data_IF_314197053048
#
_entry.id   IF_314197053048
#
_cell.length_a   1.000
_cell.length_b   1.000
_cell.length_c   1.000
_cell.angle_alpha   90.00
_cell.angle_beta   90.00
_cell.angle_gamma   90.00
#
_symmetry.space_group_name_H-M   'P 1'
#
loop_
_entity.id
_entity.type
_entity.pdbx_description
1 polymer ?
#
# COMPACT_ATOMS: atom_id res chain seq x y z
N UNK A 1 15.07 7.46 16.71
CA UNK A 1 13.93 6.61 16.93
C UNK A 1 14.49 5.49 16.30
N UNK A 2 13.25 3.96 16.21
CA UNK A 2 12.93 3.26 15.69
C UNK A 2 11.98 3.00 15.07
N UNK A 3 11.72 1.77 14.36
CA UNK A 3 10.11 1.50 13.47
C UNK A 3 10.59 0.39 12.66
N UNK A 4 9.05 -0.13 12.11
CA UNK A 4 9.17 -1.06 10.99
C UNK A 4 8.73 -0.33 10.05
N UNK A 5 8.89 -0.88 8.97
CA UNK A 5 8.84 -0.29 7.13
C UNK A 5 9.04 -1.81 6.54
N UNK A 6 6.80 -1.35 6.27
CA UNK A 6 6.49 -2.84 5.12
C UNK A 6 6.84 -1.91 3.80
N UNK A 7 7.06 -3.07 2.78
CA UNK A 7 6.98 -2.74 1.31
C UNK A 7 6.80 -3.51 0.45
N UNK A 8 5.75 -3.18 -0.66
CA UNK A 8 5.12 -4.05 -1.11
C UNK A 8 5.74 -3.71 -2.92
N UNK A 9 6.14 -4.71 -2.92
CA UNK A 9 6.35 -5.15 -4.70
C UNK A 9 6.03 -6.41 -4.95
N UNK A 10 6.32 -6.47 -6.85
CA UNK A 10 6.51 -7.68 -7.19
C UNK A 10 7.51 -8.80 -6.98
N UNK A 11 7.14 -10.34 -6.99
CA UNK A 11 7.98 -11.22 -6.84
C UNK A 11 9.21 -11.26 -7.52
N UNK A 12 10.14 -10.98 -7.12
CA UNK A 12 11.59 -11.30 -8.34
C UNK A 12 12.10 -12.00 -8.68
N UNK A 13 11.65 -13.83 -8.67
CA UNK A 13 11.37 -14.72 -9.03
C UNK A 13 11.23 -15.13 -10.42
N UNK A 14 10.24 -14.17 -10.82
CA UNK A 14 9.63 -13.85 -11.92
C UNK A 14 10.14 -13.39 -12.93
N UNK A 15 10.89 -12.11 -12.47
CA UNK A 15 11.76 -10.89 -13.59
C UNK A 15 12.76 -11.37 -14.25
N UNK A 16 13.53 -12.27 -13.79
CA UNK A 16 15.17 -12.68 -14.35
C UNK A 16 14.68 -13.54 -15.55
N UNK A 17 12.97 -13.66 -16.17
CA UNK A 17 12.76 -14.77 -16.94
C UNK A 17 11.72 -13.96 -17.98
N UNK A 18 11.30 -12.95 -17.63
CA UNK A 18 10.47 -11.72 -18.23
C UNK A 18 10.95 -10.80 -19.40
N UNK A 19 12.42 -10.83 -19.17
CA UNK A 19 13.04 -9.57 -20.26
C UNK A 19 13.36 -9.81 -21.94
N UNK A 20 13.50 -11.49 -21.81
CA UNK A 20 13.72 -11.81 -23.28
C UNK A 20 12.16 -12.39 -24.22
N UNK A 21 10.68 -12.27 -23.34
CA UNK A 21 9.55 -13.71 -24.21
C UNK A 21 8.28 -12.24 -24.25
N UNK A 22 8.53 -11.06 -25.23
CA UNK A 22 7.05 -10.63 -26.01
C UNK A 22 6.18 -11.75 -26.28
N UNK A 23 4.97 -11.40 -25.56
CA UNK A 23 3.61 -12.40 -25.89
C UNK A 23 3.78 -13.83 -25.77
N UNK A 24 3.17 -14.58 -24.51
CA UNK A 24 1.79 -14.79 -24.47
C UNK A 24 1.27 -14.94 -23.25
N UNK A 25 0.07 -15.47 -23.58
CA UNK A 25 -1.03 -15.83 -22.03
C UNK A 25 -0.53 -15.93 -21.33
N UNK A 26 -0.38 -16.16 -20.01
CA UNK A 26 -0.54 -16.88 -18.80
C UNK A 26 -1.47 -16.22 -17.63
N UNK A 27 -2.61 -17.26 -17.64
CA UNK A 27 -2.95 -17.09 -15.83
C UNK A 27 -2.22 -17.52 -14.54
N UNK A 28 -1.26 -17.18 -14.61
CA UNK A 28 -0.40 -16.69 -13.49
C UNK A 28 0.29 -16.03 -12.81
N UNK A 29 -0.66 -15.73 -11.85
CA UNK A 29 -0.92 -14.29 -10.77
C UNK A 29 0.53 -13.90 -10.46
N UNK A 30 0.95 -12.24 -11.45
CA UNK A 30 1.67 -11.78 -10.63
C UNK A 30 1.67 -12.08 -9.06
N UNK A 31 3.00 -12.43 -8.51
CA UNK A 31 2.67 -12.91 -7.22
C UNK A 31 3.20 -11.34 -6.73
N UNK A 32 2.14 -11.23 -5.42
CA UNK A 32 2.64 -9.96 -4.89
C UNK A 32 3.69 -10.44 -3.69
N UNK A 33 4.81 -9.95 -3.30
CA UNK A 33 5.79 -9.91 -2.28
C UNK A 33 5.62 -8.47 -1.01
N UNK A 34 5.90 -9.21 -0.09
CA UNK A 34 5.92 -8.40 1.07
C UNK A 34 7.52 -8.13 1.74
N UNK A 35 8.47 -7.01 1.70
CA UNK A 35 9.29 -6.29 2.41
C UNK A 35 9.10 -6.14 3.42
N UNK A 36 10.09 -6.62 4.55
CA UNK A 36 9.51 -6.12 6.15
C UNK A 36 10.83 -5.97 6.38
N UNK A 37 11.15 -4.58 7.15
CA UNK A 37 12.63 -4.19 8.09
C UNK A 37 12.20 -3.75 9.39
N UNK A 38 13.09 -4.09 10.24
CA UNK A 38 13.20 -2.74 11.38
C UNK A 38 14.26 -2.01 11.49
N UNK A 39 13.50 -0.90 11.47
CA UNK A 39 14.32 0.65 11.53
C UNK A 39 15.52 1.06 12.85
N UNK A 40 16.26 1.05 12.36
CA UNK A 40 17.52 2.00 13.34
C UNK A 40 17.78 3.17 12.97
N UNK A 41 18.30 3.67 14.08
CA UNK A 41 19.17 4.97 13.83
C UNK A 41 20.76 4.63 12.80
N UNK A 42 20.70 5.22 11.51
CA UNK A 42 21.78 4.48 11.09
C UNK A 42 21.65 3.77 9.63
N UNK A 43 20.50 3.24 9.54
CA UNK A 43 20.07 2.47 8.76
C UNK A 43 19.86 2.98 7.07
N UNK A 44 19.88 2.64 6.48
CA UNK A 44 19.36 2.78 4.50
C UNK A 44 18.11 1.79 4.22
N UNK A 45 17.22 2.58 3.85
CA UNK A 45 16.59 1.90 3.06
C UNK A 45 16.11 2.51 1.55
N UNK A 46 15.78 1.67 0.35
CA UNK A 46 15.45 2.25 -1.03
C UNK A 46 14.22 2.19 -1.12
N UNK A 47 13.16 2.81 -1.47
CA UNK A 47 11.81 2.80 -1.78
C UNK A 47 11.77 3.09 -2.82
N UNK A 48 11.44 2.10 -3.88
CA UNK A 48 11.58 2.18 -5.47
C UNK A 48 10.45 2.94 -5.65
N UNK A 49 10.23 4.01 -7.28
CA UNK A 49 9.27 4.64 -7.62
C UNK A 49 8.10 3.48 -7.80
N UNK A 50 6.62 3.40 -7.44
CA UNK A 50 5.77 2.77 -7.66
C UNK A 50 5.58 1.76 -6.62
N UNK A 51 6.41 1.38 -5.75
CA UNK A 51 6.40 0.56 -4.76
C UNK A 51 5.86 1.15 -3.36
N UNK A 52 4.51 0.81 -2.96
CA UNK A 52 3.49 1.31 -1.82
C UNK A 52 4.70 0.42 -0.40
N UNK A 53 4.32 1.89 0.13
CA UNK A 53 5.30 1.66 1.69
C UNK A 53 4.49 1.97 2.53
N UNK A 54 4.63 1.03 3.63
CA UNK A 54 4.10 2.14 4.93
C UNK A 54 5.24 2.06 6.58
N UNK A 55 4.98 3.06 7.18
CA UNK A 55 5.92 3.23 8.21
C UNK A 55 5.55 3.13 9.68
N UNK A 56 5.77 2.04 10.44
CA UNK A 56 4.98 2.52 11.55
C UNK A 56 6.35 2.73 12.96
N UNK A 57 6.04 3.94 13.48
CA UNK A 57 7.36 4.42 14.74
C UNK A 57 7.29 3.44 15.59
N UNK A 58 7.87 2.58 16.29
CA UNK A 58 7.98 2.53 17.90
C UNK A 58 8.23 3.15 18.67
N UNK A 59 9.14 4.31 18.57
CA UNK A 59 9.40 5.41 19.25
C UNK A 59 9.24 6.59 18.34
N UNK A 60 9.55 7.79 18.82
CA UNK A 60 9.77 9.30 17.75
C UNK A 60 10.51 8.74 16.98
N UNK A 61 10.30 8.91 15.53
CA UNK A 61 11.14 8.74 14.56
C UNK A 61 11.53 9.53 13.25
N UNK A 62 12.68 9.95 13.17
CA UNK A 62 12.66 11.01 11.60
C UNK A 62 13.66 10.24 10.81
N UNK A 63 13.09 10.72 9.50
CA UNK A 63 13.76 9.91 8.68
C UNK A 63 14.23 11.17 7.77
N UNK A 64 15.52 11.11 7.15
CA UNK A 64 15.81 11.96 5.67
C UNK A 64 15.55 11.15 4.96
N UNK A 65 15.12 11.55 3.73
CA UNK A 65 14.74 10.99 2.59
C UNK A 65 15.59 11.44 1.25
N UNK A 66 15.92 11.09 0.15
CA UNK A 66 17.11 11.76 -0.69
C UNK A 66 15.98 10.88 -2.25
N UNK A 67 15.33 12.01 -2.63
CA UNK A 67 14.37 11.78 -4.18
C UNK A 67 15.34 11.66 -5.35
N UNK A 68 15.39 10.75 -5.76
CA UNK A 68 15.85 10.81 -7.31
C UNK A 68 15.03 10.80 -8.59
N UNK A 69 14.95 11.08 -9.16
CA UNK A 69 14.19 11.60 -10.40
C UNK A 69 12.78 12.37 -9.39
N UNK A 70 13.09 13.50 -9.12
CA UNK A 70 11.97 14.17 -8.09
C UNK A 70 11.35 15.00 -8.67
N UNK A 71 11.93 15.30 -10.06
CA UNK A 71 10.68 15.94 -11.40
C UNK A 71 9.60 15.54 -11.35
N UNK A 72 8.42 16.34 -11.30
CA UNK A 72 7.04 15.96 -11.20
C UNK A 72 6.63 14.96 -10.25
N UNK A 73 7.56 14.46 -9.52
CA UNK A 73 6.72 13.16 -8.17
C UNK A 73 5.61 13.52 -7.92
N UNK A 74 4.69 12.76 -7.57
CA UNK A 74 3.66 12.82 -6.95
C UNK A 74 3.76 11.72 -5.87
N UNK A 75 3.05 11.96 -4.64
CA UNK A 75 3.18 10.84 -3.62
C UNK A 75 1.37 10.71 -3.28
N UNK A 76 1.26 9.43 -4.04
CA UNK A 76 0.09 9.20 -3.91
C UNK A 76 -0.51 7.79 -2.58
N UNK A 77 -1.54 8.46 -2.10
CA UNK A 77 -1.95 7.78 -0.70
C UNK A 77 -2.91 6.75 -1.34
N UNK A 78 -2.65 5.77 -0.12
CA UNK A 78 -4.01 4.84 -0.77
C UNK A 78 -5.14 4.12 0.52
N UNK A 79 -4.90 5.24 1.56
CA UNK A 79 -5.99 5.24 2.83
C UNK A 79 -5.39 6.83 3.38
N UNK A 80 -6.52 7.29 4.00
CA UNK A 80 -7.05 8.47 4.79
C UNK A 80 -7.66 8.75 4.01
N UNK A 81 -8.03 10.09 4.55
CA UNK A 81 -9.50 11.11 3.56
C UNK A 81 -8.74 12.28 2.75
N UNK A 82 -7.04 12.82 2.67
CA UNK A 82 -6.60 13.80 1.93
C UNK A 82 -5.60 12.63 0.92
N UNK A 83 -5.85 13.15 -0.23
CA UNK A 83 -5.21 12.40 -1.41
C UNK A 83 -4.76 10.81 -1.17
N UNK A 84 -6.14 10.18 -1.12
CA UNK A 84 -5.99 9.02 -1.09
C UNK A 84 -6.64 8.67 -2.54
N UNK A 85 -5.71 7.63 -3.38
CA UNK A 85 -6.28 8.22 -4.91
C UNK A 85 -7.40 7.08 -4.95
N UNK A 86 -7.64 6.14 -4.12
CA UNK A 86 -8.70 5.05 -4.02
C UNK A 86 -9.84 5.90 -4.28
N UNK A 87 -10.19 6.77 -3.74
CA UNK A 87 -11.16 7.61 -3.21
C UNK A 87 -11.90 8.49 -4.53
N UNK A 88 -10.31 8.83 -5.75
CA UNK A 88 -10.67 8.99 -6.69
C UNK A 88 -11.15 8.27 -8.10
N UNK A 89 -10.84 7.27 -8.02
CA UNK A 89 -11.88 5.97 -8.50
C UNK A 89 -13.28 6.05 -9.06
N UNK A 90 -13.65 6.78 -9.88
CA UNK A 90 -15.21 6.37 -10.51
C UNK A 90 -16.06 4.81 -9.67
N UNK A 91 -17.00 5.23 -9.47
CA UNK A 91 -18.12 4.17 -8.55
C UNK A 91 -18.26 2.90 -9.95
N UNK A 92 -18.37 2.97 -10.87
CA UNK A 92 -18.74 2.25 -12.17
C UNK A 92 -16.95 1.16 -12.08
N UNK A 93 -16.07 2.01 -11.87
CA UNK A 93 -14.58 1.50 -11.88
C UNK A 93 -14.62 0.86 -10.63
N UNK A 94 -15.04 1.01 -9.14
CA UNK A 94 -14.59 0.60 -8.55
C UNK A 94 -15.78 -1.13 -8.08
N UNK A 95 -16.98 -0.83 -8.20
CA UNK A 95 -17.42 -2.34 -8.65
C UNK A 95 -17.07 -3.44 -9.40
N UNK A 96 -16.40 -2.83 -10.44
CA UNK A 96 -15.58 -4.07 -11.37
C UNK A 96 -14.19 -4.43 -10.33
N UNK A 97 -13.40 -3.34 -9.87
CA UNK A 97 -11.79 -3.50 -9.77
C UNK A 97 -11.82 -4.76 -7.89
N UNK A 98 -13.38 -3.81 -7.40
CA UNK A 98 -13.11 -4.38 -5.73
C UNK A 98 -14.44 -5.47 -5.76
N UNK A 99 -14.06 -6.16 -4.83
CA UNK A 99 -15.43 -7.31 -4.17
C UNK A 99 -16.35 -6.51 -3.33
N UNK A 100 -17.34 -6.72 -3.61
CA UNK A 100 -18.84 -6.11 -2.58
C UNK A 100 -19.07 -4.26 -4.09
N UNK A 101 -20.31 -3.87 -3.39
CA UNK A 101 -20.44 -2.31 -3.96
C UNK A 101 -19.67 -1.28 -3.80
N UNK A 102 -19.74 -0.20 -4.82
CA UNK A 102 -18.76 0.90 -4.79
C UNK A 102 -19.29 1.53 -3.16
N UNK A 103 -20.39 1.61 -2.65
CA UNK A 103 -21.08 2.01 -1.39
C UNK A 103 -19.93 1.33 -0.19
N UNK A 104 -20.00 -0.08 -0.47
CA UNK A 104 -19.26 -0.43 0.96
C UNK A 104 -17.65 -0.32 0.35
N UNK A 105 -17.09 0.05 -0.59
CA UNK A 105 -15.61 0.36 -0.08
C UNK A 105 -15.72 1.65 0.14
N UNK A 106 -16.75 2.61 -0.64
CA UNK A 106 -16.65 4.17 -0.40
C UNK A 106 -16.91 4.31 1.03
N UNK A 107 -17.21 3.44 2.01
CA UNK A 107 -18.18 3.38 3.52
C UNK A 107 -16.25 2.86 4.34
N UNK A 108 -15.66 1.76 3.35
CA UNK A 108 -15.08 1.44 4.27
C UNK A 108 -13.42 1.98 4.33
N UNK A 109 -13.22 2.84 3.00
CA UNK A 109 -12.20 3.65 2.75
C UNK A 109 -12.76 5.08 3.51
N UNK A 110 -13.74 5.32 3.96
CA UNK A 110 -14.10 6.59 4.44
C UNK A 110 -13.62 6.45 6.19
N UNK A 111 -13.53 5.20 6.55
CA UNK A 111 -13.66 4.73 8.54
C UNK A 111 -12.16 5.52 8.32
N UNK A 112 -11.21 5.89 7.82
CA UNK A 112 -10.24 6.66 8.39
C UNK A 112 -10.25 8.17 7.81
N UNK A 113 -10.21 8.98 9.43
CA UNK A 113 -10.27 9.94 9.31
C UNK A 113 -9.54 11.02 9.36
N UNK A 114 -7.84 10.51 9.60
CA UNK A 114 -6.59 11.33 9.81
C UNK A 114 -5.97 10.49 8.36
N UNK A 115 -5.57 11.93 7.63
CA UNK A 115 -4.87 11.71 6.69
C UNK A 115 -3.30 12.01 7.02
N UNK A 116 -2.49 11.12 5.94
CA UNK A 116 -0.88 11.17 6.09
C UNK A 116 -0.31 10.23 7.16
N UNK A 117 -0.45 10.38 8.26
CA UNK A 117 0.14 10.01 9.41
C UNK A 117 -1.14 9.52 10.60
N UNK A 118 -1.29 8.25 10.86
CA UNK A 118 -2.49 8.30 11.52
C UNK A 118 -1.72 7.15 12.94
N UNK A 119 -2.54 7.30 14.04
CA UNK A 119 -2.39 5.96 14.95
C UNK A 119 -2.25 4.94 14.37
N UNK A 120 -0.92 4.72 14.77
CA UNK A 120 -0.44 2.86 14.32
C UNK A 120 -1.61 2.02 15.14
N UNK A 121 -2.03 2.87 16.38
CA UNK A 121 -3.08 1.34 17.10
C UNK A 121 -4.62 1.62 16.26
N UNK A 122 -5.24 0.34 16.27
CA UNK A 122 -6.87 0.31 15.58
C UNK A 122 -7.34 0.83 16.63
N UNK A 123 -8.24 2.24 16.00
CA UNK A 123 -9.09 2.83 17.62
C UNK A 123 -9.89 1.60 17.46
N UNK A 124 -10.16 1.20 18.52
CA UNK A 124 -11.33 0.23 19.28
C UNK A 124 -12.61 0.94 19.03
N UNK A 125 -13.05 0.33 17.85
CA UNK A 125 -14.73 0.37 17.56
C UNK A 125 -15.22 -0.47 17.49
N UNK A 126 -16.36 -1.16 18.62
CA UNK A 126 -16.95 -2.25 18.54
C UNK A 126 -18.16 -1.76 17.90
N UNK A 127 -17.78 -3.56 17.07
CA UNK A 127 -18.68 -3.25 16.03
C UNK A 127 -18.80 -3.79 14.55
N UNK A 128 -18.91 -5.62 14.56
CA UNK A 128 -18.57 -5.98 12.96
C UNK A 128 -17.68 -5.93 12.01
N UNK A 129 -16.43 -6.51 12.41
CA UNK A 129 -15.25 -7.00 11.62
C UNK A 129 -15.83 -7.48 9.98
N UNK A 130 -16.04 -6.81 9.00
CA UNK A 130 -16.13 -7.44 7.94
C UNK A 130 -15.39 -8.52 7.56
N UNK A 131 -15.27 -9.09 7.91
CA UNK A 131 -13.92 -10.27 7.52
C UNK A 131 -13.86 -10.66 5.81
N UNK A 132 -15.07 -10.56 5.30
CA UNK A 132 -14.95 -11.02 3.82
C UNK A 132 -14.28 -10.10 2.55
N UNK A 133 -14.24 -9.01 2.97
CA UNK A 133 -13.28 -8.08 2.18
C UNK A 133 -12.02 -8.74 2.13
N UNK A 134 -11.12 -8.62 3.40
CA UNK A 134 -9.65 -9.49 3.53
C UNK A 134 -9.20 -10.89 3.03
N UNK A 135 -10.26 -11.22 2.76
CA UNK A 135 -10.32 -12.94 2.69
C UNK A 135 -10.32 -13.12 1.44
N UNK A 136 -10.26 -12.03 0.52
CA UNK A 136 -10.36 -12.61 -0.98
C UNK A 136 -9.00 -12.34 -1.61
N UNK A 137 -7.72 -12.04 -0.54
CA UNK A 137 -6.41 -12.08 -1.02
C UNK A 137 -6.11 -13.45 -0.37
N UNK A 138 -6.15 -14.31 0.34
CA UNK A 138 -5.45 -15.43 0.73
C UNK A 138 -6.07 -16.53 -0.08
#
# INVERSE_FOLDING_TARGET
GKGNLELVGPNNEQQEQEEDEQQEQDEGGRQVQRYNARLSPGDVVVIPAGHPVAVSASSDLSLLGFGINAENNQRNFLAGEEDNVINQIQKPVKELTFPGSAQEVDRLIRNQKQSYFANARPQQRRGQILSSILGAFY
#
